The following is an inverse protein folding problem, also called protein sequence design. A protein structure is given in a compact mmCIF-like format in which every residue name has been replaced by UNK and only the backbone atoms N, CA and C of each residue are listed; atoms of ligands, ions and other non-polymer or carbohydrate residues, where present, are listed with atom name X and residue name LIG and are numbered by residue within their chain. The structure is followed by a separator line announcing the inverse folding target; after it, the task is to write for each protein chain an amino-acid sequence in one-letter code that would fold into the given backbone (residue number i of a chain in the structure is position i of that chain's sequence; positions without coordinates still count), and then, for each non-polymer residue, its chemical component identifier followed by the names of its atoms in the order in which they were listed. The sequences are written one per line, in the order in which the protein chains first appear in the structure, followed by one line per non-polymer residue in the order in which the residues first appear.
data_IF_929301172220
#
_entry.id   IF_929301172220
#
_cell.length_a   1.000
_cell.length_b   1.000
_cell.length_c   1.000
_cell.angle_alpha   90.00
_cell.angle_beta   90.00
_cell.angle_gamma   90.00
#
_symmetry.space_group_name_H-M   'P 1'
#
loop_
_entity.id
_entity.type
_entity.pdbx_description
1 polymer ?
#
# COMPACT_ATOMS: atom_id res chain seq x y z
N UNK A 1 10.84 -12.18 20.00
CA UNK A 1 10.54 -10.72 19.20
C UNK A 1 11.01 -9.62 20.25
N UNK A 2 11.97 -8.75 19.94
CA UNK A 2 12.50 -7.65 20.42
C UNK A 2 11.78 -6.45 20.50
N UNK A 3 10.95 -6.07 21.48
CA UNK A 3 10.18 -4.77 21.42
C UNK A 3 10.65 -3.82 22.24
N UNK A 4 10.49 -2.20 21.94
CA UNK A 4 10.28 -1.54 22.80
C UNK A 4 9.28 -1.81 24.18
N UNK A 5 10.05 -1.49 25.67
CA UNK A 5 9.84 -1.82 26.65
C UNK A 5 8.14 -0.54 26.85
N UNK A 6 6.87 -0.19 26.86
CA UNK A 6 6.26 0.72 27.13
C UNK A 6 6.88 1.47 28.84
N UNK A 7 7.34 2.61 28.73
CA UNK A 7 8.00 3.29 30.18
C UNK A 7 6.05 3.98 30.46
N UNK A 8 6.31 3.76 31.67
CA UNK A 8 4.84 4.35 32.81
C UNK A 8 4.82 5.64 32.32
N UNK A 9 3.68 6.13 32.04
CA UNK A 9 3.36 7.27 31.72
C UNK A 9 3.37 8.55 33.17
N UNK A 10 4.07 7.94 33.88
CA UNK A 10 4.76 8.89 35.07
C UNK A 10 6.38 9.35 34.83
N UNK A 11 7.04 8.45 34.07
CA UNK A 11 8.22 8.70 33.79
C UNK A 11 8.61 9.59 32.67
N UNK A 12 8.17 10.68 32.30
CA UNK A 12 8.08 11.52 30.99
C UNK A 12 7.64 12.00 30.27
N UNK A 13 6.55 12.84 30.58
CA UNK A 13 5.72 13.66 28.96
C UNK A 13 5.64 15.26 30.32
N UNK A 14 6.45 15.66 31.02
CA UNK A 14 6.49 16.96 31.33
C UNK A 14 7.71 17.32 30.49
N UNK A 15 7.80 18.55 29.44
CA UNK A 15 8.20 18.79 28.46
C UNK A 15 9.44 19.58 28.94
N UNK A 16 10.36 19.90 28.24
CA UNK A 16 11.47 19.91 28.63
C UNK A 16 12.70 19.32 28.96
N UNK A 17 12.77 18.08 28.70
CA UNK A 17 14.02 17.57 29.15
C UNK A 17 14.69 16.92 28.36
N UNK A 18 16.11 17.30 27.99
CA UNK A 18 16.67 16.81 26.34
C UNK A 18 17.34 15.26 27.09
N UNK A 19 16.72 14.63 28.59
CA UNK A 19 17.32 13.41 28.86
C UNK A 19 16.19 12.38 28.65
N UNK A 20 15.30 12.07 27.92
CA UNK A 20 14.25 10.87 27.72
C UNK A 20 15.20 9.71 27.15
N UNK A 21 15.48 9.10 28.44
CA UNK A 21 15.95 7.74 28.05
C UNK A 21 15.44 6.85 26.73
N UNK A 22 15.92 6.48 26.45
CA UNK A 22 15.28 5.50 25.42
C UNK A 22 14.56 4.54 25.67
N UNK A 23 13.52 4.14 25.73
CA UNK A 23 12.50 2.27 25.83
C UNK A 23 13.61 1.77 25.61
N UNK A 24 13.83 0.55 26.57
CA UNK A 24 14.96 -0.49 26.81
C UNK A 24 14.04 -1.90 25.50
N UNK A 25 14.76 -1.98 24.60
CA UNK A 25 14.38 -3.40 24.13
C UNK A 25 14.31 -4.68 24.27
N UNK A 26 13.29 -5.23 25.15
CA UNK A 26 12.83 -6.55 25.64
C UNK A 26 12.01 -7.81 24.92
N UNK A 27 12.31 -9.10 25.32
CA UNK A 27 11.60 -10.13 24.39
C UNK A 27 10.04 -10.37 24.96
N UNK A 28 9.36 -9.56 24.29
CA UNK A 28 7.82 -9.54 24.42
C UNK A 28 6.84 -10.16 23.67
N UNK A 29 7.33 -11.57 22.52
CA UNK A 29 6.68 -11.55 21.68
C UNK A 29 7.36 -13.31 21.25
N UNK A 30 6.79 -14.24 20.47
CA UNK A 30 7.00 -15.18 19.75
C UNK A 30 6.18 -15.00 18.50
N UNK A 31 7.36 -15.68 17.47
CA UNK A 31 6.81 -15.61 15.99
C UNK A 31 7.29 -16.96 15.48
N UNK A 32 6.21 -17.43 14.44
CA UNK A 32 6.34 -18.83 14.12
C UNK A 32 6.90 -18.52 12.63
N UNK A 33 7.38 -19.39 11.97
CA UNK A 33 8.16 -18.63 10.45
C UNK A 33 8.06 -20.38 10.19
N UNK A 34 6.60 -20.49 9.08
CA UNK A 34 6.95 -22.11 8.10
C UNK A 34 7.14 -22.07 6.68
N UNK A 35 8.04 -22.38 6.44
CA UNK A 35 7.81 -22.27 4.63
C UNK A 35 8.54 -23.07 4.26
N UNK A 36 8.13 -23.49 2.64
CA UNK A 36 8.73 -24.84 1.84
C UNK A 36 10.07 -23.45 0.63
N UNK A 37 11.26 -24.45 0.57
CA UNK A 37 11.68 -23.37 -0.43
C UNK A 37 12.30 -25.03 -1.69
N UNK A 38 12.11 -24.43 -2.68
CA UNK A 38 11.91 -25.46 -3.88
C UNK A 38 12.81 -24.31 -4.86
N UNK A 39 14.08 -25.32 -5.15
CA UNK A 39 15.44 -24.77 -6.28
C UNK A 39 15.86 -26.13 -7.34
N UNK A 40 15.70 -25.71 -8.39
CA UNK A 40 15.78 -26.75 -9.66
C UNK A 40 16.81 -26.05 -10.48
N UNK A 41 17.81 -26.77 -10.52
CA UNK A 41 19.33 -26.84 -11.56
C UNK A 41 19.11 -27.54 -12.79
N UNK A 42 18.50 -26.82 -13.94
CA UNK A 42 19.01 -27.66 -15.24
C UNK A 42 19.83 -27.12 -16.31
N UNK A 43 20.45 -28.70 -16.64
CA UNK A 43 21.50 -28.14 -17.85
C UNK A 43 20.51 -28.57 -19.51
N UNK A 44 19.50 -28.06 -19.60
CA UNK A 44 19.06 -28.32 -21.11
C UNK A 44 19.26 -28.94 -21.78
N UNK A 45 20.48 -27.69 -22.17
CA UNK A 45 21.49 -28.25 -23.60
C UNK A 45 22.96 -28.02 -22.97
N UNK A 46 23.87 -28.79 -23.24
CA UNK A 46 25.45 -28.51 -23.25
C UNK A 46 25.99 -29.21 -24.25
N UNK A 47 26.10 -28.52 -25.72
CA UNK A 47 27.24 -28.91 -26.70
C UNK A 47 28.65 -28.10 -26.66
N UNK A 48 29.55 -28.80 -27.73
CA UNK A 48 30.73 -27.77 -27.74
C UNK A 48 30.59 -26.48 -28.17
N UNK A 49 29.38 -26.03 -28.77
CA UNK A 49 29.38 -24.85 -28.70
C UNK A 49 28.36 -23.99 -27.86
N UNK A 50 27.56 -24.59 -27.86
CA UNK A 50 25.92 -24.20 -27.29
C UNK A 50 25.65 -24.76 -25.94
N UNK A 51 26.05 -23.90 -24.32
CA UNK A 51 25.36 -24.39 -23.82
C UNK A 51 23.98 -23.43 -23.20
N UNK A 52 23.20 -23.92 -22.16
CA UNK A 52 21.73 -23.19 -21.51
C UNK A 52 21.54 -24.05 -19.99
N UNK A 53 22.40 -23.58 -19.31
CA UNK A 53 22.04 -23.22 -18.03
C UNK A 53 20.88 -22.44 -17.04
N UNK A 54 19.79 -23.55 -16.43
CA UNK A 54 18.74 -22.70 -15.73
C UNK A 54 18.27 -22.80 -14.45
N UNK A 55 18.60 -22.30 -13.89
CA UNK A 55 18.15 -22.13 -12.18
C UNK A 55 16.90 -21.55 -11.99
N UNK A 56 15.84 -22.29 -11.55
CA UNK A 56 14.74 -21.89 -11.04
C UNK A 56 14.51 -21.95 -9.06
N UNK A 57 13.72 -20.93 -8.74
CA UNK A 57 13.97 -21.25 -6.96
C UNK A 57 12.68 -20.46 -6.90
N UNK A 58 11.95 -21.23 -6.04
CA UNK A 58 10.42 -20.89 -5.47
C UNK A 58 10.65 -21.02 -3.67
N UNK A 59 9.80 -20.03 -3.49
CA UNK A 59 10.06 -20.09 -1.36
C UNK A 59 8.53 -19.56 -1.42
N UNK A 60 7.86 -20.58 -0.59
CA UNK A 60 6.87 -20.30 0.49
C UNK A 60 7.17 -20.20 1.87
N UNK A 61 6.07 -18.75 2.58
CA UNK A 61 6.90 -18.12 3.76
C UNK A 61 5.23 -18.39 4.45
N UNK A 62 5.56 -18.53 5.51
CA UNK A 62 4.13 -17.97 6.29
C UNK A 62 4.18 -17.71 7.59
N UNK A 63 4.00 -16.33 7.91
CA UNK A 63 4.93 -15.96 10.18
C UNK A 63 3.13 -16.38 10.46
N UNK A 64 3.48 -16.36 11.50
CA UNK A 64 2.24 -16.31 12.85
C UNK A 64 2.74 -15.60 14.15
N UNK A 65 2.14 -14.44 14.97
CA UNK A 65 2.62 -13.98 16.03
C UNK A 65 2.09 -15.41 17.14
N UNK A 66 2.78 -16.13 17.66
CA UNK A 66 2.03 -17.07 18.62
C UNK A 66 2.00 -16.58 20.15
N UNK A 67 2.61 -15.61 20.58
CA UNK A 67 2.55 -15.10 22.17
C UNK A 67 3.10 -13.57 21.72
N UNK A 68 2.17 -12.61 22.60
CA UNK A 68 2.29 -11.55 22.85
C UNK A 68 2.39 -11.57 24.65
N UNK A 69 3.52 -11.29 25.49
CA UNK A 69 3.52 -11.11 26.64
C UNK A 69 3.99 -9.65 27.39
N UNK A 70 2.58 -8.75 27.63
CA UNK A 70 2.75 -7.74 27.94
C UNK A 70 1.46 -7.26 28.91
N UNK A 71 1.29 -6.49 29.27
CA UNK A 71 -0.09 -6.05 30.09
C UNK A 71 -1.03 -5.20 29.78
N UNK A 72 -1.29 -5.09 28.63
CA UNK A 72 -2.16 -4.46 28.13
C UNK A 72 -2.62 -4.48 26.32
N UNK A 73 -1.91 -5.03 25.84
CA UNK A 73 -2.53 -5.20 24.10
C UNK A 73 -2.51 -6.43 23.42
N UNK A 74 -3.15 -7.26 23.23
CA UNK A 74 -3.37 -8.37 22.66
C UNK A 74 -2.55 -8.49 20.83
N UNK A 75 -2.21 -6.70 20.69
CA UNK A 75 -2.01 -6.83 19.45
C UNK A 75 -0.97 -5.70 19.21
N UNK A 76 0.09 -5.94 18.40
CA UNK A 76 0.98 -4.85 17.48
C UNK A 76 0.69 -4.15 16.56
N UNK A 77 0.42 -3.38 16.73
CA UNK A 77 -0.02 -1.78 15.60
C UNK A 77 1.32 -0.90 15.33
N UNK A 78 0.36 -0.85 13.93
CA UNK A 78 2.14 -0.21 13.03
C UNK A 78 1.26 1.22 12.58
N UNK A 79 1.74 1.87 12.70
CA UNK A 79 1.67 3.69 12.85
C UNK A 79 1.99 3.61 11.03
N UNK A 80 1.50 4.93 10.36
CA UNK A 80 1.62 5.03 9.21
C UNK A 80 2.37 6.71 9.94
N UNK A 81 2.76 7.13 8.81
CA UNK A 81 3.36 8.77 8.84
C UNK A 81 2.53 9.70 9.03
N UNK A 82 1.08 9.43 9.00
CA UNK A 82 0.35 10.75 9.81
C UNK A 82 -0.32 10.35 11.21
N UNK A 83 0.13 9.20 11.46
CA UNK A 83 -0.25 8.74 13.10
C UNK A 83 -1.58 8.30 12.74
N UNK A 84 -1.95 7.68 11.85
CA UNK A 84 -3.06 6.40 11.39
C UNK A 84 -2.41 5.37 11.66
N UNK A 85 -3.31 4.06 12.25
CA UNK A 85 -2.79 2.74 12.53
C UNK A 85 -3.51 2.42 11.07
N UNK A 86 -2.09 2.15 10.52
CA UNK A 86 -2.14 1.24 9.18
C UNK A 86 -2.13 -0.05 9.24
N UNK A 87 -1.83 -1.02 10.21
CA UNK A 87 -1.75 -2.60 10.54
C UNK A 87 -1.67 -2.97 11.67
N UNK A 88 -1.93 -4.05 11.73
CA UNK A 88 -2.08 -4.75 13.30
C UNK A 88 -1.60 -6.06 13.16
N UNK A 89 -1.41 -6.69 14.09
CA UNK A 89 -0.56 -8.24 14.32
C UNK A 89 -1.09 -8.52 15.46
N UNK A 90 -2.35 -9.46 15.75
CA UNK A 90 -2.95 -10.04 16.66
C UNK A 90 -2.15 -11.49 17.00
N UNK A 91 -2.19 -12.06 18.33
CA UNK A 91 -1.72 -13.48 18.44
C UNK A 91 -2.87 -14.26 17.53
N UNK A 92 -2.10 -15.04 17.03
CA UNK A 92 -2.70 -16.16 16.19
C UNK A 92 -2.79 -15.70 14.59
N UNK A 93 -2.41 -14.46 14.37
CA UNK A 93 -2.61 -13.53 12.86
C UNK A 93 -1.10 -13.85 12.43
N UNK A 94 -1.09 -13.96 10.96
CA UNK A 94 0.29 -12.96 10.03
C UNK A 94 0.73 -11.45 10.83
N UNK A 95 2.22 -11.30 11.07
CA UNK A 95 2.03 -9.94 10.90
C UNK A 95 1.74 -9.04 10.50
N UNK A 96 1.91 -7.55 10.34
CA UNK A 96 2.05 -6.42 9.66
C UNK A 96 0.34 -6.35 8.54
N UNK A 97 -0.35 -7.49 8.70
CA UNK A 97 -1.51 -7.35 7.85
C UNK A 97 -2.28 -5.75 7.88
N UNK A 98 -2.84 -5.17 7.43
CA UNK A 98 -2.92 -4.16 7.27
C UNK A 98 -4.61 -4.15 7.91
N UNK A 99 -5.12 -3.08 8.48
CA UNK A 99 -6.25 -3.09 8.82
C UNK A 99 -6.74 -1.47 9.20
N UNK A 100 -8.15 -1.76 8.68
CA UNK A 100 -9.20 -0.57 8.51
C UNK A 100 -10.42 -0.92 8.02
N UNK A 101 -11.11 0.31 7.75
CA UNK A 101 -12.05 0.20 7.07
C UNK A 101 -13.05 -0.90 5.68
N UNK A 102 -13.59 -1.33 5.75
CA UNK A 102 -14.71 -1.84 4.60
C UNK A 102 -15.09 -0.88 3.69
N UNK A 103 -14.50 -0.57 2.30
CA UNK A 103 -16.07 0.51 1.75
C UNK A 103 -17.02 -0.47 0.97
N UNK A 104 -18.53 0.99 1.17
CA UNK A 104 -19.43 0.08 0.21
C UNK A 104 -19.66 0.87 -0.82
N UNK A 105 -18.91 2.31 -1.21
CA UNK A 105 -19.58 2.59 -2.33
C UNK A 105 -19.17 3.87 -1.67
N UNK A 106 -20.28 4.96 -2.26
CA UNK A 106 -20.60 6.35 -1.90
C UNK A 106 -22.88 6.80 -1.60
N UNK A 107 -22.78 7.78 -0.50
CA UNK A 107 -23.95 8.22 -0.54
C UNK A 107 -24.65 8.59 -2.10
N UNK A 108 -25.09 7.66 -2.47
CA UNK A 108 -25.90 8.20 -3.81
C UNK A 108 -27.06 9.76 -3.20
N UNK A 109 -27.85 9.82 -2.17
CA UNK A 109 -28.99 10.44 -2.26
C UNK A 109 -29.12 10.25 -0.51
N UNK A 110 -30.13 11.46 -0.06
CA UNK A 110 -29.77 11.59 1.15
C UNK A 110 -30.72 10.68 2.44
N UNK A 111 -31.79 9.85 0.94
CA UNK A 111 -32.45 8.42 1.45
C UNK A 111 -31.30 7.57 1.88
N UNK A 112 -30.36 7.14 1.18
CA UNK A 112 -29.37 6.43 1.17
C UNK A 112 -28.60 7.00 2.43
N UNK A 113 -28.43 8.19 3.18
CA UNK A 113 -27.87 8.46 3.80
C UNK A 113 -28.82 7.93 5.08
N UNK A 114 -29.62 8.19 5.20
CA UNK A 114 -30.94 7.65 6.21
C UNK A 114 -31.19 6.42 6.41
N UNK A 115 -31.01 5.67 5.70
CA UNK A 115 -30.79 4.10 5.39
C UNK A 115 -29.42 3.30 5.44
N UNK A 116 -28.94 3.81 5.98
CA UNK A 116 -27.39 3.14 5.87
C UNK A 116 -26.54 3.90 7.41
N UNK A 117 -25.62 2.47 7.92
CA UNK A 117 -24.67 2.52 8.91
C UNK A 117 -24.10 4.30 8.88
N UNK A 118 -23.93 5.22 9.88
CA UNK A 118 -23.39 6.47 9.76
C UNK A 118 -22.13 7.06 11.03
N UNK A 119 -21.46 7.47 10.65
CA UNK A 119 -20.04 7.97 11.20
C UNK A 119 -20.50 8.29 12.83
N UNK A 120 -20.24 7.79 13.72
CA UNK A 120 -20.21 8.26 14.88
C UNK A 120 -20.69 10.02 15.24
N UNK A 121 -19.56 10.95 14.83
CA UNK A 121 -19.33 12.12 14.09
C UNK A 121 -20.45 12.93 13.44
N UNK A 122 -21.36 11.61 13.03
CA UNK A 122 -22.61 12.11 12.21
C UNK A 122 -23.57 13.28 12.83
N UNK A 123 -24.18 14.24 11.96
CA UNK A 123 -25.43 14.40 12.63
C UNK A 123 -25.21 15.78 13.48
N UNK A 124 -24.24 16.18 13.87
CA UNK A 124 -23.71 17.43 14.99
C UNK A 124 -25.15 18.13 15.16
N UNK A 125 -24.71 18.90 16.15
CA UNK A 125 -26.43 19.88 17.10
C UNK A 125 -26.84 20.08 15.74
N UNK A 126 -26.82 20.91 14.65
CA UNK A 126 -26.43 21.67 13.49
C UNK A 126 -27.72 20.87 12.59
N UNK A 127 -27.77 19.65 12.52
CA UNK A 127 -28.13 18.71 11.19
C UNK A 127 -27.55 18.69 10.50
N UNK A 128 -28.17 18.51 9.13
CA UNK A 128 -26.69 18.14 7.86
C UNK A 128 -26.14 19.67 7.19
N UNK A 129 -24.98 19.42 7.10
CA UNK A 129 -24.13 20.35 6.81
C UNK A 129 -23.08 20.07 5.93
N UNK A 130 -23.22 20.25 4.83
CA UNK A 130 -21.96 19.45 3.82
C UNK A 130 -20.29 20.32 4.39
N UNK A 131 -20.35 20.59 5.50
CA UNK A 131 -18.98 21.10 6.13
C UNK A 131 -18.33 20.13 7.08
N UNK A 132 -19.55 19.72 8.10
CA UNK A 132 -19.21 19.19 9.34
C UNK A 132 -20.16 17.98 9.39
N UNK A 133 -20.48 17.46 8.23
CA UNK A 133 -21.27 15.84 8.22
C UNK A 133 -20.96 15.05 7.05
N UNK A 134 -21.47 14.01 7.49
CA UNK A 134 -21.78 13.28 6.13
C UNK A 134 -22.56 14.09 5.27
N UNK A 135 -22.13 13.56 4.05
CA UNK A 135 -22.61 14.28 2.72
C UNK A 135 -23.19 13.29 1.81
N UNK A 136 -23.66 13.42 0.01
CA UNK A 136 -24.25 12.62 -0.90
C UNK A 136 -22.93 12.80 -1.73
N UNK A 137 -22.09 11.73 -2.27
CA UNK A 137 -21.26 11.58 -2.68
C UNK A 137 -19.48 11.06 -1.54
N UNK A 138 -19.97 10.75 -0.61
CA UNK A 138 -18.78 10.90 0.44
C UNK A 138 -19.06 9.45 0.11
N UNK A 139 -17.88 8.60 0.86
CA UNK A 139 -17.40 7.25 1.04
C UNK A 139 -18.09 6.53 2.29
N UNK A 140 -19.18 5.67 1.66
CA UNK A 140 -19.76 5.13 2.69
C UNK A 140 -18.96 3.94 3.10
N UNK A 141 -19.16 3.61 4.42
CA UNK A 141 -18.17 2.01 5.44
C UNK A 141 -19.41 1.05 5.61
N UNK A 142 -18.77 0.37 5.48
CA UNK A 142 -19.72 -1.50 6.30
C UNK A 142 -19.75 -1.12 7.73
N UNK A 143 -20.35 -1.26 8.04
CA UNK A 143 -20.61 -1.60 9.66
C UNK A 143 -20.73 -3.37 9.86
N UNK A 144 -19.48 -3.58 10.47
CA UNK A 144 -19.34 -5.27 10.60
C UNK A 144 -19.33 -5.87 11.87
N UNK A 145 -18.87 -4.47 13.06
CA UNK A 145 -19.04 -5.09 14.28
C UNK A 145 -19.51 -3.84 14.89
N UNK A 146 -20.03 -4.02 16.55
CA UNK A 146 -19.88 -2.54 17.31
C UNK A 146 -19.49 -3.45 18.66
N UNK A 147 -19.88 -2.84 20.16
CA UNK A 147 -19.37 -2.94 21.02
C UNK A 147 -19.77 -4.72 21.78
N UNK A 148 -20.60 -5.38 21.03
CA UNK A 148 -20.75 -7.05 21.49
C UNK A 148 -20.60 -7.79 20.14
N UNK A 149 -19.50 -7.17 19.11
CA UNK A 149 -19.51 -8.19 18.16
C UNK A 149 -19.99 -8.52 16.94
N UNK A 150 -21.31 -7.26 17.02
CA UNK A 150 -22.40 -6.90 15.80
C UNK A 150 -22.85 -5.73 15.14
N UNK A 151 -23.00 -5.74 13.99
CA UNK A 151 -23.50 -4.36 13.66
C UNK A 151 -24.45 -3.58 14.35
N UNK A 152 -24.06 -2.34 14.79
CA UNK A 152 -24.68 -1.62 15.68
C UNK A 152 -25.42 0.06 14.82
N UNK A 153 -25.18 -0.30 13.62
CA UNK A 153 -26.02 1.33 13.13
C UNK A 153 -24.78 2.43 13.34
N UNK A 154 -23.65 1.94 13.49
CA UNK A 154 -22.61 3.58 13.44
C UNK A 154 -21.46 2.90 12.42
N UNK A 155 -20.59 3.44 12.11
CA UNK A 155 -19.17 3.39 11.96
C UNK A 155 -18.20 3.86 13.00
N UNK A 156 -17.65 3.27 13.87
CA UNK A 156 -16.22 3.53 14.55
C UNK A 156 -15.34 2.82 14.27
N UNK A 157 -14.11 2.46 15.43
CA UNK A 157 -12.94 1.62 15.29
C UNK A 157 -13.63 0.47 15.67
N UNK A 158 -14.81 -0.17 15.95
CA UNK A 158 -15.15 -1.52 15.48
C UNK A 158 -15.52 -1.95 14.69
N UNK A 159 -15.49 -1.11 13.48
CA UNK A 159 -15.85 -1.54 12.37
C UNK A 159 -14.16 -2.07 11.43
N UNK A 160 -13.05 -2.34 11.95
CA UNK A 160 -12.02 -1.82 11.13
C UNK A 160 -11.91 -3.36 11.26
N UNK A 161 -11.37 -4.10 10.69
CA UNK A 161 -10.78 -5.34 10.60
C UNK A 161 -9.81 -5.63 9.47
N UNK A 162 -9.40 -6.59 9.08
CA UNK A 162 -7.95 -6.90 8.31
C UNK A 162 -8.32 -6.74 6.64
N UNK A 163 -8.11 -5.89 5.77
CA UNK A 163 -7.89 -5.57 4.52
C UNK A 163 -6.95 -5.49 3.64
N UNK A 164 -5.67 -6.41 4.19
CA UNK A 164 -4.62 -6.95 3.46
C UNK A 164 -3.63 -7.68 3.83
N UNK A 165 -3.05 -8.38 3.49
CA UNK A 165 -1.54 -9.03 3.76
C UNK A 165 -0.67 -8.79 3.32
N UNK A 166 0.31 -7.95 3.52
CA UNK A 166 1.53 -7.43 2.70
C UNK A 166 2.49 -8.38 2.42
N UNK A 167 2.59 -9.63 3.07
CA UNK A 167 3.33 -10.62 2.80
C UNK A 167 3.15 -11.97 1.60
N UNK A 168 3.86 -11.79 0.69
CA UNK A 168 3.85 -12.50 -0.44
C UNK A 168 3.03 -14.00 -0.37
N UNK A 169 2.24 -14.39 -0.85
CA UNK A 169 1.94 -16.01 -0.98
C UNK A 169 3.29 -16.70 -1.29
N UNK A 170 3.87 -16.23 -2.29
CA UNK A 170 5.34 -16.96 -2.64
C UNK A 170 6.12 -15.67 -3.58
N UNK A 171 7.64 -16.03 -3.68
CA UNK A 171 8.64 -15.48 -4.40
C UNK A 171 9.30 -16.53 -5.38
N UNK A 172 9.74 -15.96 -6.23
CA UNK A 172 10.37 -16.65 -7.34
C UNK A 172 11.48 -16.21 -7.87
N UNK A 173 12.58 -16.80 -7.87
CA UNK A 173 13.77 -15.83 -8.86
C UNK A 173 14.21 -17.52 -10.29
N UNK A 174 14.25 -16.94 -10.89
CA UNK A 174 15.01 -17.52 -12.15
C UNK A 174 15.62 -16.86 -13.44
N UNK A 175 16.93 -17.77 -13.14
CA UNK A 175 18.23 -17.64 -14.32
C UNK A 175 18.12 -18.38 -15.14
N UNK A 176 18.49 -17.68 -16.54
CA UNK A 176 18.84 -18.29 -17.33
C UNK A 176 20.16 -18.04 -18.18
N UNK A 177 21.10 -18.65 -17.95
CA UNK A 177 22.63 -18.50 -19.13
C UNK A 177 22.98 -19.21 -20.22
N UNK A 178 23.11 -18.72 -21.01
CA UNK A 178 23.42 -18.76 -22.47
C UNK A 178 24.26 -18.26 -23.09
N UNK A 179 25.90 -20.08 -23.25
CA UNK A 179 26.90 -19.46 -23.86
C UNK A 179 27.11 -19.80 -24.90
N UNK A 180 27.33 -19.20 -25.99
CA UNK A 180 27.69 -19.42 -27.28
C UNK A 180 28.92 -18.93 -28.06
N UNK A 181 30.07 -20.01 -28.16
CA UNK A 181 31.04 -19.78 -28.64
C UNK A 181 31.79 -19.08 -27.26
N UNK A 182 32.00 -17.60 -27.36
CA UNK A 182 32.61 -16.62 -26.67
C UNK A 182 31.52 -15.42 -26.19
N UNK A 183 30.53 -15.62 -26.60
CA UNK A 183 29.31 -14.79 -26.23
C UNK A 183 28.63 -15.40 -24.73
N UNK A 184 28.51 -14.99 -24.03
CA UNK A 184 27.47 -15.39 -22.75
C UNK A 184 26.47 -14.60 -22.58
N UNK A 185 25.26 -14.74 -22.34
CA UNK A 185 24.33 -14.26 -22.13
C UNK A 185 23.23 -14.37 -20.60
N UNK A 186 22.68 -13.56 -19.63
CA UNK A 186 22.72 -14.27 -18.35
C UNK A 186 21.30 -13.13 -18.05
N UNK A 187 20.49 -14.03 -17.68
CA UNK A 187 18.86 -13.29 -17.45
C UNK A 187 18.46 -13.66 -16.68
N UNK A 188 18.26 -12.60 -15.32
CA UNK A 188 17.78 -13.17 -14.13
C UNK A 188 16.12 -12.33 -13.91
N UNK A 189 15.40 -13.29 -14.15
CA UNK A 189 14.03 -12.71 -13.64
C UNK A 189 13.85 -13.25 -12.21
N UNK A 190 13.16 -12.10 -11.48
CA UNK A 190 12.28 -12.68 -9.83
C UNK A 190 10.64 -11.73 -9.90
N UNK A 191 10.56 -12.15 -9.16
CA UNK A 191 9.19 -11.87 -8.69
C UNK A 191 8.20 -12.29 -7.59
N UNK A 192 7.18 -11.62 -7.19
CA UNK A 192 6.56 -11.56 -5.70
C UNK A 192 4.90 -11.58 -6.14
N UNK A 193 4.27 -12.90 -5.30
CA UNK A 193 2.95 -12.93 -5.83
C UNK A 193 2.12 -12.91 -4.76
N UNK A 194 0.87 -12.42 -4.65
CA UNK A 194 -0.11 -12.23 -3.50
C UNK A 194 -0.19 -11.30 -2.27
N UNK A 195 0.98 -10.79 -2.66
CA UNK A 195 1.04 -9.54 -1.63
C UNK A 195 0.32 -8.41 -1.69
N UNK A 196 -0.20 -7.81 -0.99
CA UNK A 196 -0.78 -6.46 -0.88
C UNK A 196 -0.34 -5.40 -0.79
N UNK A 197 -0.07 -4.32 -1.07
CA UNK A 197 0.29 -3.00 -0.85
C UNK A 197 -0.52 -1.88 -0.24
N UNK A 198 -0.14 -1.35 -0.04
CA UNK A 198 -1.03 0.10 1.22
C UNK A 198 -0.35 1.22 0.62
N UNK A 199 -1.17 2.15 -0.59
CA UNK A 199 -0.64 3.06 -1.59
C UNK A 199 -1.33 4.06 -1.01
N UNK A 200 -0.59 4.36 0.12
CA UNK A 200 -0.53 5.91 0.98
C UNK A 200 -0.72 7.34 0.22
N UNK A 201 0.02 7.43 -0.50
CA UNK A 201 0.26 8.66 -1.84
C UNK A 201 -0.87 8.55 -2.55
N UNK A 202 -2.05 7.68 -3.09
CA UNK A 202 -3.03 7.62 -3.49
C UNK A 202 -4.33 7.55 -2.36
N UNK A 203 -4.06 7.78 -1.73
CA UNK A 203 -4.69 8.33 0.08
C UNK A 203 -4.63 10.01 -0.20
N UNK A 204 -3.51 10.05 -0.60
CA UNK A 204 -3.49 11.58 -0.57
C UNK A 204 -3.45 12.47 -1.53
N UNK A 205 -3.53 12.04 -2.64
CA UNK A 205 -3.57 12.42 -3.88
C UNK A 205 -5.16 12.47 -4.71
N UNK A 206 -6.18 11.38 -3.59
CA UNK A 206 -7.41 10.99 -4.49
C UNK A 206 -8.34 11.83 -3.73
N UNK A 207 -7.87 12.70 -2.13
CA UNK A 207 -8.38 13.03 -0.99
C UNK A 207 -9.22 14.18 -1.34
N UNK A 208 -8.98 14.80 -2.25
CA UNK A 208 -9.95 16.16 -2.77
C UNK A 208 -10.84 16.89 -1.79
N UNK A 209 -9.96 17.05 -0.58
CA UNK A 209 -10.45 17.58 0.37
C UNK A 209 -9.73 19.12 0.34
N UNK A 210 -8.46 19.44 0.18
CA UNK A 210 -7.82 21.03 -0.61
C UNK A 210 -7.91 21.51 -1.91
N UNK A 211 -8.12 22.74 -1.78
CA UNK A 211 -7.87 23.47 -3.32
C UNK A 211 -6.36 23.60 -3.13
N UNK A 212 -5.74 23.60 -2.49
CA UNK A 212 -4.12 23.74 -2.21
C UNK A 212 -2.91 22.20 -2.85
N UNK A 213 -3.66 21.19 -2.84
CA UNK A 213 -3.06 20.28 -2.97
C UNK A 213 -3.02 19.29 -4.25
N UNK A 214 -2.03 19.66 -5.03
CA UNK A 214 -1.54 18.48 -6.36
C UNK A 214 -3.07 16.89 -5.82
N UNK A 215 -3.80 16.78 -7.31
CA UNK A 215 -4.59 15.58 -7.44
C UNK A 215 -3.94 14.21 -8.16
N UNK A 216 -4.59 13.51 -8.07
CA UNK A 216 -4.10 12.25 -9.33
C UNK A 216 -4.85 12.23 -9.93
N UNK A 217 -5.04 12.21 -11.93
CA UNK A 217 -5.67 12.02 -12.71
C UNK A 217 -7.40 11.17 -12.43
N UNK A 218 -6.46 10.10 -11.51
CA UNK A 218 -8.00 9.39 -11.21
C UNK A 218 -9.28 10.26 -10.81
N UNK A 219 -8.93 11.34 -10.04
CA UNK A 219 -10.62 12.05 -9.32
C UNK A 219 -11.16 12.37 -10.54
N UNK A 220 -10.65 12.41 -11.85
CA UNK A 220 -11.26 12.64 -13.19
C UNK A 220 -12.35 11.84 -12.42
N UNK A 221 -12.56 10.15 -12.98
CA UNK A 221 -13.44 9.65 -12.44
C UNK A 221 -14.56 9.29 -11.17
N UNK A 222 -14.32 10.59 -10.24
CA UNK A 222 -14.97 10.57 -9.16
C UNK A 222 -16.71 10.37 -9.65
N UNK A 223 -16.91 10.50 -8.18
CA UNK A 223 -18.97 10.89 -8.19
C UNK A 223 -19.14 11.87 -8.67
N UNK A 224 -19.91 12.06 -9.17
CA UNK A 224 -20.68 13.64 -9.38
C UNK A 224 -21.88 13.87 -8.66
N UNK A 225 -21.69 14.81 -8.08
CA UNK A 225 -23.32 15.06 -7.09
C UNK A 225 -23.64 16.49 -8.36
N UNK A 226 -25.22 16.04 -8.50
CA UNK A 226 -26.11 17.15 -9.39
C UNK A 226 -27.51 17.21 -8.65
N UNK A 227 -27.96 18.56 -8.83
CA UNK A 227 -29.36 18.80 -8.32
C UNK A 227 -30.56 17.64 -8.88
N UNK A 228 -31.21 17.24 -8.08
CA UNK A 228 -32.50 16.55 -8.83
C UNK A 228 -33.60 17.43 -9.32
N UNK A 229 -34.03 18.58 -9.08
CA UNK A 229 -34.41 19.30 -9.59
C UNK A 229 -34.00 20.70 -9.85
N UNK A 230 -33.01 20.79 -10.62
CA UNK A 230 -32.51 21.88 -11.44
C UNK A 230 -32.86 23.62 -11.22
N UNK A 231 -34.16 23.26 -11.47
CA UNK A 231 -35.24 24.67 -11.74
C UNK A 231 -35.72 24.72 -10.35
N UNK A 232 -35.14 24.15 -9.14
CA UNK A 232 -35.68 24.70 -7.56
C UNK A 232 -35.03 25.67 -7.46
N UNK A 233 -36.33 27.05 -7.07
CA UNK A 233 -36.20 28.32 -6.95
C UNK A 233 -35.44 28.61 -5.56
N UNK A 234 -33.87 29.50 -5.55
CA UNK A 234 -33.51 29.74 -3.80
C UNK A 234 -33.73 31.03 -3.88
N UNK A 235 -33.91 32.04 -4.61
CA UNK A 235 -34.07 33.30 -4.48
C UNK A 235 -34.38 33.91 -2.81
N UNK A 236 -35.40 33.37 -2.86
CA UNK A 236 -36.09 33.55 -1.24
C UNK A 236 -35.48 32.57 -0.34
N UNK A 237 -34.41 31.78 -0.14
CA UNK A 237 -33.98 30.78 0.62
C UNK A 237 -34.97 29.25 0.89
N UNK A 238 -34.44 28.58 0.70
CA UNK A 238 -35.09 27.41 1.43
C UNK A 238 -35.10 27.13 2.87
N UNK A 239 -35.87 26.31 3.44
CA UNK A 239 -35.40 25.75 5.01
C UNK A 239 -35.31 23.98 4.59
N UNK A 240 -34.61 23.50 4.55
CA UNK A 240 -34.73 21.73 4.66
C UNK A 240 -34.15 21.72 5.78
N UNK A 241 -33.61 20.49 6.08
CA UNK A 241 -33.56 19.04 6.61
C UNK A 241 -32.57 19.70 7.94
N UNK A 242 -32.09 20.70 7.74
CA UNK A 242 -30.87 21.18 8.45
C UNK A 242 -31.08 22.64 9.77
N UNK A 243 -32.32 22.72 9.75
CA UNK A 243 -33.59 24.12 10.10
C UNK A 243 -32.39 25.47 9.65
N UNK A 244 -31.51 25.25 8.48
CA UNK A 244 -31.04 26.66 8.01
C UNK A 244 -31.38 26.84 6.68
N UNK A 245 -31.11 28.24 6.43
CA UNK A 245 -31.65 28.72 5.00
C UNK A 245 -30.73 28.49 4.10
N UNK A 246 -31.38 27.64 3.67
CA UNK A 246 -30.31 26.89 2.06
C UNK A 246 -30.68 27.68 0.65
N UNK A 247 -29.56 28.72 -0.08
CA UNK A 247 -29.62 29.29 -1.15
C UNK A 247 -29.23 28.60 -2.12
N UNK A 248 -28.72 27.62 -2.08
CA UNK A 248 -27.91 26.82 -3.44
C UNK A 248 -28.43 25.26 -3.73
N UNK A 249 -28.28 24.65 -4.62
CA UNK A 249 -28.83 23.39 -4.83
C UNK A 249 -27.69 22.37 -4.03
N UNK A 250 -26.76 22.74 -4.18
CA UNK A 250 -25.11 21.97 -3.34
C UNK A 250 -25.40 22.09 -2.65
N UNK A 251 -26.32 22.80 -1.29
CA UNK A 251 -26.49 23.36 -0.02
C UNK A 251 -27.51 22.46 0.22
N UNK A 252 -28.02 21.94 -0.29
CA UNK A 252 -29.59 21.74 -0.22
C UNK A 252 -29.81 19.66 -0.67
N UNK A 253 -29.65 19.11 1.02
CA UNK A 253 -29.71 17.51 0.83
C UNK A 253 -30.46 16.93 0.12
N UNK A 254 -31.77 17.58 0.48
CA UNK A 254 -32.79 17.40 -0.44
C UNK A 254 -32.70 17.25 -1.86
N UNK A 255 -32.16 18.01 -2.33
CA UNK A 255 -31.90 18.25 -3.82
C UNK A 255 -30.99 17.67 -4.33
N UNK A 256 -29.62 16.51 -3.42
CA UNK A 256 -28.77 16.62 -3.98
C UNK A 256 -28.92 14.91 -4.79
N UNK A 257 -28.26 14.82 -5.63
CA UNK A 257 -28.08 13.54 -6.04
C UNK A 257 -26.66 12.77 -6.47
N UNK A 258 -26.29 11.70 -6.65
CA UNK A 258 -25.43 11.20 -7.42
C UNK A 258 -25.39 10.64 -8.93
N UNK A 259 -25.36 11.02 -9.61
CA UNK A 259 -26.00 10.28 -11.07
C UNK A 259 -24.86 9.49 -11.39
N UNK A 260 -23.71 9.48 -10.95
CA UNK A 260 -22.52 8.43 -11.69
C UNK A 260 -22.23 7.90 -10.26
N UNK A 261 -22.47 6.89 -9.38
CA UNK A 261 -21.51 6.38 -8.60
C UNK A 261 -20.51 5.47 -8.82
N UNK A 262 -19.33 5.64 -8.16
CA UNK A 262 -18.29 5.11 -8.88
C UNK A 262 -17.22 5.21 -6.88
N UNK A 263 -16.46 4.22 -7.24
CA UNK A 263 -15.79 3.75 -5.85
C UNK A 263 -14.96 5.22 -5.30
N UNK A 264 -14.91 6.25 -6.38
CA UNK A 264 -14.10 7.31 -5.95
C UNK A 264 -15.31 8.23 -5.91
N UNK A 265 -15.30 8.90 -4.11
CA UNK A 265 -16.32 10.11 -3.37
C UNK A 265 -16.34 11.67 -4.46
N UNK A 266 -17.25 11.73 -4.34
CA UNK A 266 -17.18 13.78 -4.99
C UNK A 266 -16.33 14.04 -4.19
N UNK A 267 -15.60 15.53 -4.49
CA UNK A 267 -15.07 16.58 -3.61
C UNK A 267 -15.82 16.84 -2.80
N UNK A 268 -14.80 16.81 -1.32
CA UNK A 268 -15.53 17.42 -0.10
C UNK A 268 -14.70 18.56 0.36
N UNK A 269 -14.54 19.54 0.13
CA UNK A 269 -14.00 20.34 1.55
C UNK A 269 -13.64 20.01 2.90
N UNK A 270 -12.46 20.13 3.44
CA UNK A 270 -12.33 19.62 4.89
C UNK A 270 -12.67 18.47 5.36
N UNK A 271 -13.61 17.38 4.06
CA UNK A 271 -13.51 15.84 4.25
C UNK A 271 -13.74 15.58 5.51
N UNK A 272 -15.37 15.89 6.26
CA UNK A 272 -15.76 15.61 7.82
C UNK A 272 -16.29 14.41 7.72
N UNK A 273 -16.89 13.55 6.86
CA UNK A 273 -16.60 12.08 6.63
C UNK A 273 -15.23 11.57 7.13
N UNK A 274 -14.13 11.81 6.85
CA UNK A 274 -12.84 11.63 6.40
C UNK A 274 -13.00 10.22 5.36
N UNK A 275 -13.24 10.73 4.35
CA UNK A 275 -13.28 9.60 3.11
C UNK A 275 -11.79 9.13 2.95
N UNK A 276 -10.95 9.66 3.68
CA UNK A 276 -9.33 9.45 3.34
C UNK A 276 -9.10 8.51 4.47
N UNK A 277 -9.60 7.94 5.49
CA UNK A 277 -9.76 6.53 6.35
C UNK A 277 -8.87 5.74 5.95
N UNK A 278 -7.85 4.83 6.56
CA UNK A 278 -7.40 3.47 6.43
C UNK A 278 -8.43 2.65 6.18
N UNK A 279 -8.60 2.52 4.77
CA UNK A 279 -9.44 1.69 4.42
C UNK A 279 -8.73 0.34 3.23
N UNK A 280 -9.86 -0.23 2.53
CA UNK A 280 -9.34 -1.51 1.67
C UNK A 280 -10.36 -0.50 0.08
N UNK A 281 -9.94 0.68 0.51
CA UNK A 281 -10.00 1.42 -1.10
C UNK A 281 -8.14 1.40 -1.76
N UNK A 282 -7.46 1.68 -0.98
CA UNK A 282 -5.97 1.83 -0.80
C UNK A 282 -5.26 0.81 -0.87
N UNK A 283 -5.59 -0.28 -0.94
CA UNK A 283 -5.14 -2.02 -0.39
C UNK A 283 -5.30 -2.11 -2.53
N UNK A 284 -4.23 -2.26 -2.89
CA UNK A 284 -3.73 -2.52 -4.18
C UNK A 284 -3.04 -3.95 -3.85
N UNK A 285 -2.69 -4.77 -5.42
CA UNK A 285 -2.19 -6.20 -5.24
C UNK A 285 -1.10 -5.16 -5.76
N UNK A 286 0.01 -5.95 -5.36
CA UNK A 286 1.69 -5.87 -5.06
C UNK A 286 2.20 -6.49 -6.02
N UNK A 287 1.84 -7.81 -6.40
CA UNK A 287 2.50 -9.02 -7.29
C UNK A 287 3.39 -8.75 -8.79
N UNK A 288 4.25 -8.80 -9.09
CA UNK A 288 5.09 -8.09 -10.00
C UNK A 288 5.95 -9.41 -10.69
N UNK A 289 6.50 -9.25 -12.16
CA UNK A 289 7.78 -10.40 -12.06
C UNK A 289 8.24 -9.24 -13.00
N UNK A 290 9.77 -9.04 -12.21
CA UNK A 290 10.85 -8.09 -13.44
C UNK A 290 11.96 -8.78 -13.60
N UNK A 291 12.48 -8.16 -15.05
CA UNK A 291 13.19 -8.88 -15.43
C UNK A 291 14.78 -7.58 -14.65
N UNK A 292 15.34 -8.09 -13.83
CA UNK A 292 15.77 -8.08 -12.65
C UNK A 292 17.67 -7.53 -12.95
N UNK A 293 18.29 -8.29 -13.87
CA UNK A 293 19.18 -8.01 -14.51
C UNK A 293 19.14 -9.25 -15.75
N UNK A 294 19.67 -8.07 -17.39
CA UNK A 294 20.21 -8.52 -18.15
C UNK A 294 22.00 -8.69 -18.39
N UNK A 295 22.69 -9.63 -18.23
CA UNK A 295 24.06 -9.14 -19.03
C UNK A 295 24.61 -9.94 -19.86
N UNK A 296 25.12 -9.38 -21.24
CA UNK A 296 25.41 -9.81 -21.92
C UNK A 296 27.34 -9.51 -21.87
N UNK A 297 27.96 -10.79 -22.04
CA UNK A 297 29.41 -10.81 -22.45
C UNK A 297 29.90 -11.03 -23.74
N UNK A 298 30.87 -10.92 -23.88
CA UNK A 298 31.97 -11.01 -25.08
C UNK A 298 33.28 -11.51 -24.84
N UNK A 299 33.77 -12.58 -24.72
CA UNK A 299 34.96 -12.90 -24.27
C UNK A 299 36.30 -12.83 -25.74
N UNK A 300 37.21 -12.23 -26.10
CA UNK A 300 37.78 -12.00 -27.20
C UNK A 300 38.92 -13.23 -27.50
N UNK A 301 38.74 -13.98 -28.57
CA UNK A 301 39.63 -15.24 -28.98
C UNK A 301 41.17 -15.15 -28.44
N UNK A 302 41.72 -15.93 -28.17
CA UNK A 302 43.07 -15.88 -27.49
C UNK A 302 44.02 -15.45 -28.85
N UNK A 303 43.15 -15.80 -30.11
CA UNK A 303 44.40 -15.64 -31.10
C UNK A 303 44.84 -14.27 -31.73
N UNK A 304 43.65 -13.60 -31.07
CA UNK A 304 43.23 -11.92 -31.33
C UNK A 304 43.98 -11.24 -30.87
N UNK A 305 43.67 -12.03 -29.40
CA UNK A 305 44.52 -10.38 -27.98
C UNK A 305 46.29 -10.81 -27.89
N UNK A 306 46.54 -12.33 -28.22
CA UNK A 306 48.12 -12.49 -27.91
C UNK A 306 49.18 -11.80 -28.61
N UNK A 307 48.60 -11.44 -29.97
CA UNK A 307 49.60 -10.36 -30.68
C UNK A 307 49.97 -9.30 -30.32
N UNK A 308 49.02 -8.47 -29.04
CA UNK A 308 49.58 -7.59 -28.18
C UNK A 308 49.63 -7.97 -26.72
N UNK A 309 50.17 -9.12 -26.12
CA UNK A 309 50.59 -9.52 -25.22
C UNK A 309 49.70 -9.31 -23.84
N UNK A 310 48.14 -9.72 -24.32
CA UNK A 310 47.87 -9.81 -23.45
C UNK A 310 46.63 -11.14 -23.85
N UNK A 311 46.28 -11.85 -22.15
CA UNK A 311 45.85 -12.79 -21.66
C UNK A 311 44.31 -13.20 -21.82
N UNK A 312 43.67 -12.52 -21.65
CA UNK A 312 42.52 -12.57 -22.10
C UNK A 312 41.65 -10.97 -21.78
N UNK A 313 40.61 -11.06 -22.71
CA UNK A 313 39.94 -9.41 -23.10
C UNK A 313 38.29 -9.90 -23.08
N UNK A 314 37.35 -9.42 -22.10
CA UNK A 314 36.04 -9.23 -21.95
C UNK A 314 35.45 -8.41 -21.75
N UNK A 315 34.87 -8.08 -22.86
CA UNK A 315 33.43 -6.97 -22.97
C UNK A 315 32.21 -7.31 -22.02
N UNK A 316 31.69 -6.14 -21.57
CA UNK A 316 30.22 -6.63 -20.83
C UNK A 316 29.37 -5.57 -20.92
N UNK A 317 28.14 -5.67 -21.05
CA UNK A 317 26.72 -4.93 -21.03
C UNK A 317 26.17 -5.47 -19.73
N UNK A 318 25.90 -4.49 -19.24
CA UNK A 318 24.46 -5.35 -17.99
C UNK A 318 23.26 -3.84 -18.04
N UNK A 319 22.18 -4.91 -17.96
CA UNK A 319 21.17 -3.87 -17.74
C UNK A 319 20.32 -4.50 -16.57
N UNK A 320 20.41 -3.24 -15.96
CA UNK A 320 19.19 -3.99 -13.95
C UNK A 320 18.37 -2.87 -14.51
N UNK A 321 16.99 -3.76 -13.91
CA UNK A 321 15.57 -3.26 -13.65
C UNK A 321 15.07 -2.69 -15.07
N UNK A 322 15.24 -3.54 -16.07
CA UNK A 322 14.80 -3.48 -16.98
C UNK A 322 13.19 -3.42 -17.48
N UNK A 323 12.81 -4.12 -17.16
CA UNK A 323 11.18 -4.14 -17.25
C UNK A 323 10.48 -4.64 -16.09
N UNK A 324 9.20 -4.18 -15.68
CA UNK A 324 8.40 -4.61 -14.39
C UNK A 324 7.09 -4.99 -15.05
N UNK A 325 6.40 -5.90 -14.80
CA UNK A 325 5.05 -6.41 -14.89
C UNK A 325 4.55 -5.98 -13.90
N UNK A 326 3.01 -5.34 -13.95
CA UNK A 326 2.47 -5.15 -12.49
C UNK A 326 1.20 -4.59 -13.17
N UNK A 327 0.36 -4.92 -11.70
CA UNK A 327 -0.73 -4.44 -11.40
C UNK A 327 -0.96 -3.12 -10.52
N UNK A 328 -0.22 -2.94 -10.08
CA UNK A 328 0.23 -1.95 -8.57
C UNK A 328 0.56 -0.55 -9.48
N UNK A 329 -0.47 0.37 -9.19
CA UNK A 329 -0.99 2.19 -9.48
C UNK A 329 0.55 2.65 -9.49
N UNK A 330 1.23 2.49 -8.31
CA UNK A 330 2.66 3.36 -7.98
C UNK A 330 3.55 3.10 -8.27
N UNK A 331 4.52 3.67 -7.98
CA UNK A 331 5.83 4.15 -8.47
C UNK A 331 6.43 2.66 -9.05
N UNK A 332 6.71 1.98 -7.79
CA UNK A 332 7.19 0.80 -7.82
C UNK A 332 6.32 -0.42 -6.79
N UNK A 333 6.46 -1.76 -7.48
CA UNK A 333 5.45 -2.55 -6.10
C UNK A 333 6.54 -3.32 -5.37
N UNK A 334 8.00 -3.15 -5.95
CA UNK A 334 9.17 -3.63 -4.79
C UNK A 334 8.51 -2.76 -3.61
N UNK A 335 8.05 -2.63 -2.76
CA UNK A 335 8.03 -2.71 -1.66
C UNK A 335 8.25 -3.32 -0.36
N UNK A 336 8.88 -2.90 0.83
CA UNK A 336 9.36 -3.44 1.76
C UNK A 336 8.73 -3.18 2.51
N UNK A 337 9.65 -2.65 3.95
CA UNK A 337 9.30 -2.53 5.44
C UNK A 337 10.00 -1.06 5.46
N UNK A 338 8.77 -0.33 5.51
CA UNK A 338 9.20 1.26 5.88
C UNK A 338 10.54 1.52 7.21
N UNK A 339 11.28 2.13 6.68
CA UNK A 339 12.74 2.49 7.40
C UNK A 339 12.27 3.70 7.88
N UNK A 340 11.55 4.90 7.54
CA UNK A 340 11.53 5.72 8.27
C UNK A 340 10.77 5.92 9.68
N UNK A 341 11.35 6.28 11.01
CA UNK A 341 11.21 6.87 12.22
C UNK A 341 9.74 6.27 12.33
N UNK A 342 8.69 5.39 12.08
CA UNK A 342 7.72 4.36 12.71
C UNK A 342 7.96 3.60 13.25
N UNK A 343 8.03 2.92 14.22
CA UNK A 343 7.54 1.58 14.83
C UNK A 343 8.02 0.10 14.74
N UNK A 344 8.56 0.20 12.85
CA UNK A 344 9.47 -0.48 12.40
C UNK A 344 8.54 -1.75 11.80
N UNK A 345 6.84 -1.28 12.45
CA UNK A 345 5.76 -2.66 12.49
C UNK A 345 4.53 -2.17 11.25
N UNK A 346 5.04 -1.70 10.43
CA UNK A 346 4.62 -1.53 8.87
C UNK A 346 5.42 -2.16 8.16
N UNK A 347 4.57 -3.45 7.13
CA UNK A 347 5.47 -3.67 5.81
C UNK A 347 4.62 -3.18 4.55
N UNK A 348 4.49 -3.22 3.76
CA UNK A 348 4.10 -3.01 2.37
C UNK A 348 3.41 -1.76 2.25
N UNK A 349 3.74 -0.74 3.17
CA UNK A 349 3.04 0.77 2.72
C UNK A 349 4.24 1.60 2.17
N UNK A 350 2.98 1.89 0.96
CA UNK A 350 4.10 2.80 -0.27
C UNK A 350 3.70 4.36 0.01
N UNK A 351 4.98 5.19 1.08
CA UNK A 351 5.06 6.28 1.52
C UNK A 351 5.53 7.35 0.04
N UNK A 352 5.41 6.82 -1.01
CA UNK A 352 6.64 7.47 -2.32
C UNK A 352 7.82 7.28 -2.46
N UNK A 353 8.04 5.94 -2.52
CA UNK A 353 9.19 5.16 -2.27
C UNK A 353 9.99 5.70 -3.85
N UNK A 354 11.10 6.23 -3.95
CA UNK A 354 11.51 6.53 -5.72
C UNK A 354 12.00 4.84 -6.12
N UNK A 355 10.97 5.05 -7.41
CA UNK A 355 11.39 3.51 -8.07
C UNK A 355 12.74 3.20 -8.45
N UNK A 356 13.57 1.89 -8.36
CA UNK A 356 14.25 1.05 -8.57
C UNK A 356 14.53 2.36 -10.39
N UNK A 357 15.82 2.25 -10.06
CA UNK A 357 16.28 3.26 -11.94
C UNK A 357 16.51 1.85 -12.52
N UNK A 358 16.45 1.88 -13.95
CA UNK A 358 17.11 0.95 -15.08
C UNK A 358 18.08 1.71 -15.11
N UNK A 359 19.27 0.81 -14.68
CA UNK A 359 20.52 1.08 -15.16
C UNK A 359 21.52 0.17 -15.95
N UNK A 360 21.95 0.46 -16.77
CA UNK A 360 22.84 0.49 -17.95
C UNK A 360 24.59 0.76 -17.39
N UNK A 361 25.19 -0.87 -17.30
CA UNK A 361 26.47 -0.44 -17.32
C UNK A 361 27.33 -1.19 -17.91
N UNK A 362 28.42 -0.82 -18.62
CA UNK A 362 29.48 -1.43 -19.45
C UNK A 362 30.97 -2.05 -18.69
N UNK A 363 31.20 -3.07 -18.99
CA UNK A 363 32.29 -3.36 -18.45
C UNK A 363 33.49 -3.44 -19.09
N UNK A 364 34.99 -3.54 -19.01
CA UNK A 364 36.16 -4.23 -19.86
C UNK A 364 36.85 -5.24 -18.84
N UNK A 365 37.08 -5.68 -19.17
CA UNK A 365 37.79 -6.78 -17.75
C UNK A 365 39.65 -7.12 -19.12
N UNK A 366 40.97 -6.57 -18.62
CA UNK A 366 41.90 -7.15 -19.62
C UNK A 366 42.69 -7.71 -18.27
N UNK A 367 42.96 -8.51 -18.37
CA UNK A 367 44.34 -9.55 -18.18
C UNK A 367 45.51 -9.86 -19.46
N UNK A 368 46.86 -9.28 -18.85
CA UNK A 368 47.77 -9.33 -19.31
C UNK A 368 49.03 -10.28 -18.50
#
# INVERSE_FOLDING_TARGET
MLMPMQLPSYMGTSGNTSSALAAPFGNFGSIENKGLELTINAHPINTKNFSWDSEFEISWNKNKLTKLSGTSSAAILGVGQWNDVVSKSDVGQPLFQFFGYVTDGVYTSYEDIENSPKPVSYGGSNGYNKYNTVWVGDVKYKDISGPDGKPDGKIDENDRTYIGNPMPKYTFGWTNTFRYKDFDLSIFINGSVGNKVYNYIRMKLDAMKSVWENQSSTVLGRSHITAINPNKDYSNGYKGHNANMVYNWYDDIDNVQVTNPTSIPAAHLNDPNENTRVSDRYIENGSYLRVKNITLGYTFPKQWIKHIGLENVRLSCNIQNLWTITGYKGYDPEIGASTSDMNGYVYGLDNGRYPSPTVYSFGLNVTF
#
